data_IF_554935728370
#
_entry.id   IF_554935728370
#
_cell.length_a   1.000
_cell.length_b   1.000
_cell.length_c   1.000
_cell.angle_alpha   90.00
_cell.angle_beta   90.00
_cell.angle_gamma   90.00
#
_symmetry.space_group_name_H-M   'P 1'
#
loop_
_entity.id
_entity.type
_entity.pdbx_description
1 polymer ?
#
# COMPACT_ATOMS: atom_id res chain seq x y z
N UNK A 1 -26.17 -1.38 -26.20
CA UNK A 1 -25.56 -1.08 -27.35
C UNK A 1 -24.68 0.05 -27.39
N UNK A 2 -23.89 -0.32 -28.23
CA UNK A 2 -22.53 1.24 -28.46
C UNK A 2 -23.09 1.54 -29.87
N UNK A 3 -23.56 3.02 -29.32
CA UNK A 3 -23.56 3.97 -29.89
C UNK A 3 -22.85 4.96 -30.33
N UNK A 4 -22.68 5.19 -31.22
CA UNK A 4 -21.78 6.57 -32.04
C UNK A 4 -21.98 7.76 -31.23
N UNK A 5 -20.76 8.37 -30.74
CA UNK A 5 -20.61 9.35 -30.21
C UNK A 5 -21.08 10.72 -30.61
N UNK A 6 -21.81 10.30 -31.66
CA UNK A 6 -22.42 11.50 -32.72
C UNK A 6 -23.60 11.01 -33.26
N UNK A 7 -24.80 12.38 -33.84
CA UNK A 7 -25.84 11.73 -33.96
C UNK A 7 -25.49 13.00 -35.11
N UNK A 8 -26.50 12.56 -36.34
CA UNK A 8 -26.43 13.57 -37.67
C UNK A 8 -27.57 13.78 -38.04
N UNK A 9 -28.48 14.62 -38.33
CA UNK A 9 -29.45 15.02 -38.96
C UNK A 9 -29.64 16.09 -40.07
N UNK A 10 -30.14 16.11 -40.63
CA UNK A 10 -30.83 17.61 -41.38
C UNK A 10 -31.86 18.54 -41.26
N UNK A 11 -31.96 19.37 -41.06
CA UNK A 11 -33.09 20.33 -40.22
C UNK A 11 -34.58 20.04 -42.01
N UNK A 12 -33.52 20.34 -43.12
CA UNK A 12 -34.53 20.02 -44.54
C UNK A 12 -34.66 18.53 -44.88
N UNK A 13 -35.84 17.85 -45.09
CA UNK A 13 -35.34 16.76 -46.00
C UNK A 13 -35.63 16.19 -47.52
N UNK A 14 -36.22 17.49 -47.66
CA UNK A 14 -36.64 17.51 -49.65
C UNK A 14 -36.05 18.74 -49.66
N UNK A 15 -36.01 20.21 -49.36
CA UNK A 15 -34.81 20.95 -49.63
C UNK A 15 -33.46 21.16 -49.28
N UNK A 16 -32.65 20.73 -50.03
CA UNK A 16 -31.42 21.00 -49.64
C UNK A 16 -30.80 21.81 -49.94
N UNK A 17 -30.78 22.64 -50.98
CA UNK A 17 -30.50 24.22 -50.96
C UNK A 17 -30.74 25.13 -49.59
N UNK A 18 -31.99 25.24 -48.87
CA UNK A 18 -31.72 25.61 -47.37
C UNK A 18 -31.74 25.16 -46.41
N UNK A 19 -31.14 23.41 -46.66
CA UNK A 19 -30.48 22.45 -45.02
C UNK A 19 -29.73 23.05 -44.68
N UNK A 20 -29.43 22.98 -43.27
CA UNK A 20 -28.74 23.01 -42.55
C UNK A 20 -28.45 21.70 -42.12
N UNK A 21 -26.89 21.24 -42.05
CA UNK A 21 -26.51 19.86 -41.24
C UNK A 21 -26.16 19.88 -39.33
N UNK A 22 -26.72 19.83 -39.24
CA UNK A 22 -27.07 19.14 -37.99
C UNK A 22 -26.24 17.95 -36.65
N UNK A 23 -25.21 18.21 -35.88
CA UNK A 23 -24.35 16.68 -35.34
C UNK A 23 -24.42 16.84 -33.74
N UNK A 24 -25.49 15.87 -33.66
CA UNK A 24 -25.52 16.25 -31.63
C UNK A 24 -24.68 15.06 -31.21
N UNK A 25 -24.60 15.59 -29.89
CA UNK A 25 -23.44 14.58 -29.00
C UNK A 25 -24.39 13.51 -28.23
N UNK A 26 -24.26 12.28 -28.65
CA UNK A 26 -24.60 11.45 -27.59
C UNK A 26 -23.62 10.82 -26.52
N UNK A 27 -22.58 11.39 -26.06
CA UNK A 27 -21.86 11.58 -24.81
C UNK A 27 -21.75 12.82 -24.32
N UNK A 28 -22.40 13.94 -24.41
CA UNK A 28 -22.90 15.14 -23.90
C UNK A 28 -23.90 15.41 -24.18
N UNK A 29 -25.00 15.18 -23.61
CA UNK A 29 -26.65 15.81 -24.37
C UNK A 29 -26.32 17.42 -23.72
N UNK A 30 -27.14 17.52 -24.93
CA UNK A 30 -26.78 19.32 -24.79
C UNK A 30 -26.33 19.88 -25.74
N UNK A 31 -24.78 19.46 -26.13
CA UNK A 31 -23.58 19.15 -27.46
C UNK A 31 -24.79 19.48 -28.54
N UNK A 32 -24.20 20.75 -29.11
CA UNK A 32 -25.18 20.65 -30.95
C UNK A 32 -24.13 21.25 -31.48
N UNK A 33 -23.80 20.91 -33.13
CA UNK A 33 -23.09 21.48 -33.78
C UNK A 33 -23.89 21.68 -34.71
N UNK A 34 -23.94 23.20 -35.44
CA UNK A 34 -24.69 23.21 -36.70
C UNK A 34 -23.97 23.64 -38.06
N UNK A 35 -23.81 23.14 -39.55
CA UNK A 35 -23.57 24.26 -40.37
C UNK A 35 -24.84 24.57 -41.76
N UNK A 36 -24.38 26.33 -42.18
CA UNK A 36 -24.85 25.96 -43.02
C UNK A 36 -24.42 26.50 -44.51
N UNK A 37 -24.26 26.46 -45.30
CA UNK A 37 -23.32 27.19 -46.31
C UNK A 37 -21.95 27.48 -45.79
N UNK A 38 -21.29 28.36 -45.85
CA UNK A 38 -20.11 28.75 -44.94
C UNK A 38 -19.50 28.83 -43.40
N UNK A 39 -21.01 28.79 -42.94
CA UNK A 39 -20.98 29.36 -41.68
C UNK A 39 -21.27 28.05 -40.44
N UNK A 40 -20.82 28.10 -39.39
CA UNK A 40 -20.84 26.83 -38.77
C UNK A 40 -20.20 27.14 -37.00
N UNK A 41 -21.19 26.56 -36.50
CA UNK A 41 -21.26 27.47 -34.95
C UNK A 41 -21.16 26.00 -33.65
N UNK A 42 -20.75 25.76 -32.71
CA UNK A 42 -20.84 25.20 -31.87
C UNK A 42 -21.69 25.08 -30.52
N UNK A 43 -22.44 25.05 -29.66
CA UNK A 43 -23.19 25.55 -28.91
C UNK A 43 -23.91 24.14 -27.52
N UNK A 44 -23.49 24.28 -26.71
CA UNK A 44 -23.74 23.82 -25.41
C UNK A 44 -24.80 23.94 -24.48
N UNK A 45 -26.13 23.62 -24.45
CA UNK A 45 -27.06 23.67 -23.49
C UNK A 45 -27.25 22.32 -22.96
N UNK A 46 -27.33 22.08 -21.77
CA UNK A 46 -27.03 21.26 -20.82
C UNK A 46 -26.41 20.93 -19.44
N UNK A 47 -27.16 19.97 -18.53
CA UNK A 47 -26.38 19.94 -17.32
C UNK A 47 -24.79 20.15 -16.99
N UNK A 48 -24.34 19.96 -17.62
CA UNK A 48 -23.08 19.56 -17.96
C UNK A 48 -22.59 18.01 -17.17
N UNK A 49 -23.26 16.94 -17.81
CA UNK A 49 -23.49 15.49 -17.36
C UNK A 49 -23.26 15.05 -18.57
N UNK A 50 -22.30 14.21 -18.47
CA UNK A 50 -21.84 12.93 -19.49
C UNK A 50 -22.72 12.09 -19.54
N UNK A 51 -23.02 11.22 -20.24
CA UNK A 51 -23.58 10.35 -21.05
C UNK A 51 -22.79 9.25 -20.74
N UNK A 52 -22.98 8.15 -19.74
CA UNK A 52 -22.49 6.86 -19.06
C UNK A 52 -23.45 5.59 -20.15
N UNK A 53 -23.30 5.06 -21.00
CA UNK A 53 -24.00 3.83 -21.28
C UNK A 53 -24.21 2.67 -20.19
N UNK A 54 -23.01 2.83 -18.80
CA UNK A 54 -22.78 1.59 -18.00
C UNK A 54 -23.31 2.05 -16.76
N UNK A 55 -23.86 3.72 -17.07
CA UNK A 55 -23.74 4.61 -15.68
C UNK A 55 -22.51 4.85 -15.03
N UNK A 56 -22.50 5.83 -13.95
CA UNK A 56 -21.31 6.50 -12.95
C UNK A 56 -20.98 5.55 -11.82
N UNK A 57 -20.13 4.65 -11.76
CA UNK A 57 -19.62 4.29 -10.48
C UNK A 57 -18.24 5.24 -10.03
N UNK A 58 -19.06 5.54 -8.50
CA UNK A 58 -18.10 6.23 -8.00
C UNK A 58 -16.96 5.72 -7.33
N UNK A 59 -15.78 6.52 -7.09
CA UNK A 59 -14.37 6.06 -6.77
C UNK A 59 -14.66 4.63 -5.57
N UNK A 60 -13.80 3.87 -5.63
CA UNK A 60 -14.14 3.04 -4.83
C UNK A 60 -13.03 3.82 -3.22
N UNK A 61 -12.90 3.60 -2.10
CA UNK A 61 -11.76 3.93 -1.27
C UNK A 61 -10.54 3.62 -1.18
N UNK A 62 -9.95 4.23 -0.91
CA UNK A 62 -8.49 3.92 -1.37
C UNK A 62 -8.06 2.51 -0.47
N UNK A 63 -7.29 1.86 -0.91
CA UNK A 63 -6.45 0.59 -0.06
C UNK A 63 -6.18 1.31 1.48
N UNK A 64 -6.25 0.63 2.59
CA UNK A 64 -5.86 0.88 3.47
C UNK A 64 -4.42 0.76 3.73
N UNK A 65 -3.51 1.77 4.14
CA UNK A 65 -2.23 1.57 4.48
C UNK A 65 -1.92 0.38 4.93
N UNK A 66 -0.61 -0.27 4.88
CA UNK A 66 -0.22 -1.30 5.70
C UNK A 66 0.17 -0.89 7.11
N UNK A 67 0.27 -2.29 8.24
CA UNK A 67 0.97 -1.76 9.50
C UNK A 67 2.78 -2.13 8.99
N UNK A 68 3.45 -1.26 10.00
CA UNK A 68 5.03 -1.24 9.82
C UNK A 68 5.26 -3.35 10.15
N UNK A 69 6.25 -3.37 9.62
CA UNK A 69 6.52 -4.90 9.30
C UNK A 69 7.27 -5.26 10.82
N UNK A 70 7.27 -6.21 11.56
CA UNK A 70 7.99 -6.73 12.83
C UNK A 70 9.09 -7.08 12.47
N UNK A 71 10.27 -5.93 12.39
CA UNK A 71 11.32 -6.11 12.75
C UNK A 71 11.96 -6.54 13.72
N UNK A 72 13.59 -7.10 13.63
CA UNK A 72 13.93 -7.31 15.32
C UNK A 72 14.57 -5.86 15.40
N UNK A 73 13.80 -4.74 15.02
CA UNK A 73 13.90 -3.48 16.10
C UNK A 73 12.87 -3.35 17.30
N UNK A 74 12.00 -3.75 16.85
CA UNK A 74 10.87 -3.71 17.72
C UNK A 74 10.73 -5.11 18.24
N UNK A 75 10.80 -6.21 17.86
CA UNK A 75 11.22 -7.50 18.23
C UNK A 75 11.67 -7.63 19.72
N UNK A 76 11.46 -7.63 21.07
CA UNK A 76 12.38 -8.10 22.39
C UNK A 76 13.07 -9.34 21.91
N UNK A 77 14.52 -9.07 22.73
CA UNK A 77 15.32 -10.21 21.95
C UNK A 77 14.92 -11.48 23.29
N UNK A 78 14.71 -12.80 22.61
CA UNK A 78 14.66 -14.12 23.61
C UNK A 78 15.60 -14.25 24.62
N UNK A 79 15.31 -14.10 25.68
CA UNK A 79 16.21 -14.13 27.45
C UNK A 79 17.18 -15.78 27.04
N UNK A 80 18.43 -15.75 27.48
CA UNK A 80 18.95 -16.62 26.96
C UNK A 80 18.59 -18.07 28.31
N UNK A 81 18.83 -19.34 27.62
CA UNK A 81 18.18 -20.30 28.54
C UNK A 81 19.27 -20.35 29.92
N UNK A 82 18.48 -21.26 30.82
CA UNK A 82 19.40 -21.53 31.59
C UNK A 82 20.98 -22.43 31.48
N UNK A 83 20.93 -23.32 30.78
CA UNK A 83 21.52 -24.15 30.08
C UNK A 83 23.18 -23.11 29.49
N UNK A 84 22.36 -22.18 29.15
CA UNK A 84 23.41 -21.00 28.00
C UNK A 84 23.55 -20.22 28.87
N UNK A 85 23.37 -19.84 29.85
CA UNK A 85 24.03 -18.76 31.40
C UNK A 85 25.04 -19.66 31.72
N UNK A 86 24.41 -21.12 32.23
CA UNK A 86 25.04 -22.11 33.37
C UNK A 86 26.88 -22.19 32.23
N UNK A 87 26.96 -22.34 30.84
CA UNK A 87 27.96 -22.46 30.13
C UNK A 87 28.79 -21.26 30.01
N UNK A 88 28.44 -20.28 30.11
CA UNK A 88 28.76 -18.86 30.11
C UNK A 88 29.59 -18.74 31.41
N UNK A 89 28.91 -19.35 32.57
CA UNK A 89 29.42 -19.08 34.13
C UNK A 89 30.78 -20.03 33.77
N UNK A 90 30.45 -21.20 33.38
CA UNK A 90 31.99 -21.95 33.58
C UNK A 90 32.96 -21.72 32.76
N UNK A 91 32.53 -20.95 31.29
CA UNK A 91 33.99 -20.53 30.29
C UNK A 91 34.53 -19.43 31.23
N UNK A 92 33.77 -18.34 31.96
CA UNK A 92 34.31 -17.31 32.54
C UNK A 92 34.21 -17.61 33.83
N UNK A 93 34.70 -18.22 34.34
CA UNK A 93 35.13 -18.53 35.66
C UNK A 93 36.69 -18.32 35.78
N UNK A 94 37.07 -17.63 36.73
CA UNK A 94 38.45 -16.97 36.61
C UNK A 94 39.27 -18.48 36.68
N UNK A 95 40.52 -18.69 36.38
CA UNK A 95 41.66 -19.51 36.89
C UNK A 95 42.01 -19.18 38.42
N UNK A 96 42.15 -20.31 38.96
CA UNK A 96 42.43 -20.42 40.39
C UNK A 96 44.20 -19.52 40.56
N UNK A 97 44.38 -18.52 41.60
CA UNK A 97 45.83 -18.12 41.22
C UNK A 97 46.20 -19.51 41.29
N UNK A 98 48.08 -19.05 40.86
CA UNK A 98 48.56 -20.84 40.74
C UNK A 98 48.97 -20.80 41.83
N UNK A 99 48.95 -21.88 42.02
CA UNK A 99 49.41 -22.99 43.71
C UNK A 99 50.99 -22.32 43.28
N UNK A 100 51.52 -21.98 44.39
CA UNK A 100 53.21 -21.94 44.66
C UNK A 100 53.49 -23.18 45.31
N UNK A 101 54.39 -23.97 44.11
CA UNK A 101 55.27 -24.98 44.44
C UNK A 101 55.91 -24.80 45.62
N UNK A 102 56.10 -25.60 46.79
CA UNK A 102 57.39 -25.92 47.38
C UNK A 102 57.63 -24.74 48.45
N UNK A 103 56.92 -25.44 49.96
CA UNK A 103 57.71 -26.20 50.43
C UNK A 103 57.44 -26.81 51.76
N UNK A 104 56.95 -28.19 52.17
CA UNK A 104 56.46 -28.96 53.06
C UNK A 104 55.86 -29.21 54.65
N UNK A 105 54.61 -30.10 54.51
CA UNK A 105 54.62 -30.60 55.66
C UNK A 105 53.93 -29.27 57.45
N UNK A 106 52.55 -30.08 57.48
CA UNK A 106 51.68 -30.99 58.11
C UNK A 106 50.45 -30.87 58.60
N UNK A 107 49.58 -31.87 58.45
CA UNK A 107 48.69 -32.23 59.04
C UNK A 107 47.00 -31.32 58.89
N UNK A 108 45.87 -31.47 58.30
CA UNK A 108 45.03 -32.37 58.95
C UNK A 108 43.74 -30.85 58.58
N UNK A 109 42.48 -31.67 58.32
CA UNK A 109 41.08 -31.19 57.99
C UNK A 109 40.76 -31.23 56.73
N UNK A 110 40.26 -32.22 56.02
CA UNK A 110 38.89 -32.74 54.93
C UNK A 110 37.57 -31.90 55.60
N UNK A 111 37.26 -31.58 54.48
CA UNK A 111 35.84 -31.64 54.36
C UNK A 111 34.50 -30.96 55.41
N UNK A 112 33.24 -30.04 55.00
CA UNK A 112 32.67 -30.20 53.46
C UNK A 112 32.03 -28.79 54.17
N UNK A 113 31.63 -27.81 53.33
CA UNK A 113 30.16 -27.60 53.04
C UNK A 113 29.03 -26.87 53.79
N UNK A 114 28.95 -24.89 53.37
CA UNK A 114 27.31 -24.48 54.06
C UNK A 114 27.46 -24.05 52.73
N UNK A 115 26.43 -24.24 51.78
CA UNK A 115 25.48 -23.45 51.42
C UNK A 115 24.76 -22.38 52.62
N UNK A 116 24.56 -21.26 51.78
CA UNK A 116 23.06 -20.60 52.32
C UNK A 116 23.65 -18.60 52.67
N UNK A 117 23.46 -17.66 51.58
CA UNK A 117 22.47 -16.90 51.16
C UNK A 117 22.98 -15.94 49.43
#
# INVERSE_FOLDING_TARGET
EDSPAWSTTSTHKYNVELAAAVIRSNLWPGACTFAVGKTYENIYVGWGQKYLPYGFSPAVLPHPEYEYELGPEIMEIQDPTVQVEQDWRVAHKKKPPPKEEGEEEEEGGEEEEEEEE
#
